data_IF_362592290620
#
_entry.id   IF_362592290620
#
_cell.length_a   1.000
_cell.length_b   1.000
_cell.length_c   1.000
_cell.angle_alpha   90.00
_cell.angle_beta   90.00
_cell.angle_gamma   90.00
#
_symmetry.space_group_name_H-M   'P 1'
#
loop_
_entity.id
_entity.type
_entity.pdbx_description
1 polymer ?
#
# COMPACT_ATOMS: atom_id res chain seq x y z
N UNK A 1 -0.93 24.57 8.05
CA UNK A 1 -1.23 23.54 8.60
C UNK A 1 -1.75 22.28 7.91
N UNK A 2 -0.62 21.58 8.32
CA UNK A 2 -0.17 20.40 7.90
C UNK A 2 -1.32 19.53 8.67
N UNK A 3 -2.21 18.22 7.89
CA UNK A 3 -2.96 17.60 8.61
C UNK A 3 -2.41 16.24 8.24
N UNK A 4 -1.76 16.26 9.66
CA UNK A 4 -0.60 14.62 9.48
C UNK A 4 -1.87 13.64 10.30
N UNK A 5 -2.66 12.97 9.08
CA UNK A 5 -3.56 11.94 9.19
C UNK A 5 -2.74 11.05 10.16
N UNK A 6 -3.58 10.13 10.79
CA UNK A 6 -3.27 8.84 11.52
C UNK A 6 -3.16 8.19 10.73
N UNK A 7 -3.32 7.99 9.42
CA UNK A 7 -3.07 6.96 8.52
C UNK A 7 -2.71 7.26 7.51
N UNK A 8 -1.19 8.57 7.30
CA UNK A 8 -0.55 8.79 5.82
C UNK A 8 -1.34 9.64 5.49
N UNK A 9 -0.75 10.74 4.18
CA UNK A 9 -1.31 11.34 3.09
C UNK A 9 -1.09 10.46 1.93
N UNK A 10 -2.57 10.84 1.07
CA UNK A 10 -2.32 10.30 -0.17
C UNK A 10 -1.56 10.82 -1.04
N UNK A 11 -0.88 10.00 -2.36
CA UNK A 11 0.05 10.48 -3.19
C UNK A 11 -0.50 11.82 -3.66
N UNK A 12 -1.94 11.72 -4.38
CA UNK A 12 -2.45 13.31 -4.82
C UNK A 12 -2.43 14.66 -4.18
N UNK A 13 -2.20 13.82 -2.75
CA UNK A 13 -2.74 15.29 -1.49
C UNK A 13 -0.95 15.12 -1.23
N UNK A 14 -0.03 15.09 -1.58
CA UNK A 14 1.56 16.03 -1.51
C UNK A 14 1.33 17.09 -1.55
N UNK A 15 1.78 18.09 -1.03
CA UNK A 15 1.88 19.11 -0.41
C UNK A 15 2.68 19.91 -1.99
N UNK A 16 2.23 21.26 -1.89
CA UNK A 16 2.28 21.66 -3.39
C UNK A 16 4.09 22.37 -3.30
N UNK A 17 4.43 22.34 -1.85
CA UNK A 17 5.79 22.46 -1.54
C UNK A 17 6.81 21.52 -1.87
N UNK A 18 6.16 20.39 -2.14
CA UNK A 18 6.97 19.35 -2.20
C UNK A 18 7.47 19.37 -4.12
N UNK A 19 8.19 18.64 -4.28
CA UNK A 19 8.36 17.61 -5.91
C UNK A 19 7.06 17.11 -6.42
N UNK A 20 6.29 17.15 -7.64
CA UNK A 20 5.30 16.29 -8.36
C UNK A 20 4.69 15.11 -7.78
N UNK A 21 4.08 15.04 -7.62
CA UNK A 21 3.75 13.36 -6.70
C UNK A 21 4.04 12.08 -7.52
N UNK A 22 3.71 12.35 -8.96
CA UNK A 22 4.64 11.73 -9.44
C UNK A 22 5.91 11.30 -9.61
N UNK A 23 6.74 12.27 -9.31
CA UNK A 23 7.97 11.73 -9.12
C UNK A 23 8.71 11.30 -7.83
N UNK A 24 7.63 11.87 -7.19
CA UNK A 24 8.07 11.42 -5.47
C UNK A 24 7.50 9.53 -5.51
N UNK A 25 6.37 9.57 -6.46
CA UNK A 25 6.15 8.00 -6.58
C UNK A 25 6.95 6.85 -7.41
N UNK A 26 7.56 7.96 -8.38
CA UNK A 26 8.60 7.08 -9.15
C UNK A 26 9.81 6.87 -8.47
N UNK A 27 10.09 7.63 -7.87
CA UNK A 27 11.19 7.26 -6.89
C UNK A 27 11.03 6.34 -6.08
N UNK A 28 9.63 6.16 -5.01
CA UNK A 28 9.36 5.58 -4.47
C UNK A 28 9.62 4.17 -4.61
N UNK A 29 8.92 4.13 -6.13
CA UNK A 29 8.38 2.77 -6.34
C UNK A 29 9.76 2.03 -7.05
N UNK A 30 11.07 3.02 -7.95
CA UNK A 30 12.43 2.14 -7.74
C UNK A 30 12.84 1.60 -6.03
N UNK A 31 12.87 2.23 -5.40
CA UNK A 31 13.23 2.18 -4.25
C UNK A 31 12.53 0.81 -3.92
N UNK A 32 11.22 0.90 -3.66
CA UNK A 32 10.67 -1.05 -3.47
C UNK A 32 11.49 -2.02 -4.19
N UNK A 33 11.58 -1.55 -6.03
CA UNK A 33 12.21 -2.32 -6.48
C UNK A 33 13.42 -2.74 -6.15
N UNK A 34 14.42 -1.81 -5.89
CA UNK A 34 16.15 -1.97 -5.33
C UNK A 34 15.73 -2.28 -3.82
N UNK A 35 14.97 -2.78 -3.25
CA UNK A 35 14.70 -2.80 -1.54
C UNK A 35 16.14 -1.96 -0.47
N UNK A 36 15.68 -0.55 -1.12
CA UNK A 36 15.94 0.38 -0.35
C UNK A 36 15.85 1.06 0.99
N UNK A 37 14.44 0.35 1.16
CA UNK A 37 14.07 0.84 2.26
C UNK A 37 14.01 -0.13 3.19
N UNK A 38 14.23 -1.53 2.91
CA UNK A 38 14.62 -2.44 3.93
C UNK A 38 16.49 -2.08 4.25
N UNK A 39 16.67 -1.57 3.11
CA UNK A 39 18.58 -1.38 3.48
C UNK A 39 18.68 -0.17 4.71
N UNK A 40 17.66 1.13 4.13
CA UNK A 40 17.67 2.13 5.36
C UNK A 40 16.99 1.55 6.50
N UNK A 41 16.04 0.48 6.80
CA UNK A 41 15.72 0.50 7.68
C UNK A 41 16.52 -1.08 8.64
N UNK A 42 17.58 -1.65 8.19
CA UNK A 42 18.52 -2.30 8.62
C UNK A 42 19.86 -1.21 9.42
N UNK A 43 19.74 -0.03 8.62
CA UNK A 43 21.04 0.60 8.84
C UNK A 43 20.68 1.65 9.64
N UNK A 44 19.44 2.11 10.23
CA UNK A 44 18.93 2.79 10.97
C UNK A 44 18.65 1.88 12.30
N UNK A 45 18.42 0.38 12.23
CA UNK A 45 18.04 -0.49 13.57
C UNK A 45 19.68 -0.79 14.08
N UNK A 46 20.69 -0.75 13.25
CA UNK A 46 21.70 -0.71 13.55
C UNK A 46 22.77 0.35 14.11
N UNK A 47 22.22 1.45 14.06
CA UNK A 47 22.38 2.27 14.34
C UNK A 47 22.25 2.83 15.93
N UNK A 48 20.37 2.68 15.98
CA UNK A 48 20.13 2.86 17.02
C UNK A 48 20.69 1.60 18.32
N UNK A 49 20.67 0.62 17.84
CA UNK A 49 21.32 -0.51 18.53
C UNK A 49 22.81 -0.32 19.21
N UNK A 50 23.43 0.53 17.80
CA UNK A 50 24.61 0.50 18.77
C UNK A 50 24.88 1.80 19.89
N UNK A 51 24.35 2.63 19.74
CA UNK A 51 24.16 3.99 20.44
C UNK A 51 23.39 3.69 22.12
N UNK A 52 22.53 2.30 21.61
CA UNK A 52 21.65 1.69 23.02
C UNK A 52 23.14 0.59 24.12
N UNK A 53 24.00 0.60 23.16
CA UNK A 53 24.95 -0.86 23.54
C UNK A 53 24.40 -1.82 23.84
N UNK A 54 23.29 -2.16 22.90
CA UNK A 54 22.29 -3.68 23.02
C UNK A 54 23.15 -4.18 21.49
N UNK A 55 23.38 -5.93 22.03
CA UNK A 55 23.88 -7.10 21.07
C UNK A 55 22.03 -7.33 20.25
N UNK A 56 22.61 -8.53 19.31
CA UNK A 56 22.29 -9.00 18.04
C UNK A 56 20.41 -9.48 19.28
N UNK A 57 19.29 -8.91 18.55
CA UNK A 57 18.08 -9.89 19.32
C UNK A 57 17.75 -10.78 19.16
N UNK A 58 17.71 -11.53 20.24
CA UNK A 58 17.30 -13.14 20.31
C UNK A 58 15.86 -13.60 19.55
N UNK A 59 15.19 -12.66 19.56
CA UNK A 59 14.17 -12.35 19.66
C UNK A 59 13.15 -11.51 18.85
N UNK A 60 12.66 -11.88 17.88
CA UNK A 60 11.68 -10.52 16.40
C UNK A 60 10.16 -10.88 16.57
N UNK A 61 9.67 -9.21 17.40
CA UNK A 61 8.32 -9.32 16.97
C UNK A 61 7.89 -8.82 15.75
N UNK A 62 6.88 -9.73 15.05
CA UNK A 62 6.73 -9.46 13.91
C UNK A 62 5.02 -9.13 14.21
N UNK A 63 4.36 -7.31 13.64
CA UNK A 63 3.39 -7.49 13.93
C UNK A 63 2.60 -6.84 12.67
N UNK A 64 1.58 -6.86 12.14
CA UNK A 64 0.82 -6.70 11.03
C UNK A 64 -0.30 -5.84 11.55
N UNK A 65 -0.24 -4.53 10.92
CA UNK A 65 -1.20 -3.65 11.37
C UNK A 65 -2.12 -3.40 10.48
N UNK A 66 -3.24 -3.56 9.49
CA UNK A 66 -4.37 -3.25 8.58
C UNK A 66 -4.86 -1.62 8.39
N UNK A 67 -4.62 -1.27 7.85
CA UNK A 67 -5.17 0.24 7.61
C UNK A 67 -6.36 -0.03 6.63
N UNK A 68 -7.72 1.07 7.54
CA UNK A 68 -8.55 1.00 6.68
C UNK A 68 -8.33 1.71 5.01
N UNK A 69 -8.73 0.81 4.14
CA UNK A 69 -8.51 2.18 3.05
C UNK A 69 -9.64 2.70 2.27
N UNK A 70 -10.02 3.93 2.21
CA UNK A 70 -11.07 4.45 1.64
C UNK A 70 -11.31 3.83 -0.01
N UNK A 71 -12.91 3.09 0.11
CA UNK A 71 -12.97 2.52 -0.87
C UNK A 71 -12.93 3.44 -2.41
N UNK A 72 -11.93 2.61 -3.31
CA UNK A 72 -12.00 3.65 -4.63
C UNK A 72 -13.64 2.92 -5.15
N UNK A 73 -14.29 4.34 -5.38
CA UNK A 73 -15.44 4.51 -6.48
C UNK A 73 -15.27 3.94 -7.12
N UNK A 74 -15.68 2.84 -8.03
CA UNK A 74 -15.50 2.17 -9.00
C UNK A 74 -16.85 2.30 -9.73
N UNK A 75 -17.62 2.53 -10.81
CA UNK A 75 -18.79 2.11 -11.10
C UNK A 75 -19.13 0.60 -11.19
N UNK A 76 -19.75 0.19 -10.47
CA UNK A 76 -20.29 -1.65 -10.67
C UNK A 76 -20.49 -1.42 -11.88
N UNK A 77 -19.56 -2.24 -12.47
CA UNK A 77 -20.25 -2.73 -14.01
C UNK A 77 -21.47 -3.83 -13.35
N UNK A 78 -22.56 -3.20 -14.02
CA UNK A 78 -23.40 -4.26 -13.71
C UNK A 78 -23.28 -5.67 -14.51
N UNK A 79 -23.00 -6.83 -14.01
CA UNK A 79 -22.99 -8.03 -14.75
C UNK A 79 -24.33 -8.45 -14.95
N UNK A 80 -24.35 -7.77 -16.55
CA UNK A 80 -25.97 -8.86 -17.04
C UNK A 80 -25.99 -10.44 -17.50
N UNK A 81 -27.05 -10.63 -16.26
CA UNK A 81 -26.93 -11.96 -16.68
C UNK A 81 -26.94 -12.65 -18.06
N UNK A 82 -26.53 -13.37 -18.12
CA UNK A 82 -26.72 -14.63 -19.60
C UNK A 82 -28.23 -15.21 -19.28
N UNK A 83 -29.29 -14.75 -20.18
CA UNK A 83 -30.61 -14.87 -20.60
C UNK A 83 -30.19 -16.33 -21.02
N UNK A 84 -30.76 -17.90 -20.01
CA UNK A 84 -30.61 -19.17 -20.88
C UNK A 84 -31.79 -19.03 -21.82
N UNK A 85 -31.89 -19.17 -22.80
CA UNK A 85 -32.51 -19.69 -23.48
C UNK A 85 -33.50 -20.91 -23.67
N UNK A 86 -35.12 -20.91 -23.17
CA UNK A 86 -35.86 -21.51 -22.81
C UNK A 86 -36.09 -22.60 -24.56
N UNK A 87 -35.50 -23.41 -24.51
CA UNK A 87 -35.54 -24.90 -25.56
C UNK A 87 -36.90 -25.61 -25.19
N UNK A 88 -38.05 -25.26 -25.97
CA UNK A 88 -38.74 -25.57 -25.69
C UNK A 88 -39.32 -27.13 -26.24
N UNK A 89 -40.21 -28.44 -25.50
CA UNK A 89 -40.54 -29.43 -26.06
C UNK A 89 -41.34 -29.28 -26.72
N UNK A 90 -40.80 -30.62 -28.29
CA UNK A 90 -41.97 -31.11 -28.96
C UNK A 90 -41.92 -32.67 -28.91
N UNK A 91 -43.52 -33.16 -28.44
CA UNK A 91 -43.69 -34.11 -28.57
C UNK A 91 -43.36 -35.24 -30.30
N UNK A 92 -43.03 -36.08 -30.78
CA UNK A 92 -43.43 -37.17 -31.78
C UNK A 92 -43.13 -38.21 -31.59
#
# INVERSE_FOLDING_TARGET
>A
MLSALVNGIRWRDLPRDLSPWQTVYDHFRRWQTFGVLEQVQHALIAQARRRDRRGQPKTVAVESQSVPTTQKGGRAGTTVAKKKSKGASATS
#
